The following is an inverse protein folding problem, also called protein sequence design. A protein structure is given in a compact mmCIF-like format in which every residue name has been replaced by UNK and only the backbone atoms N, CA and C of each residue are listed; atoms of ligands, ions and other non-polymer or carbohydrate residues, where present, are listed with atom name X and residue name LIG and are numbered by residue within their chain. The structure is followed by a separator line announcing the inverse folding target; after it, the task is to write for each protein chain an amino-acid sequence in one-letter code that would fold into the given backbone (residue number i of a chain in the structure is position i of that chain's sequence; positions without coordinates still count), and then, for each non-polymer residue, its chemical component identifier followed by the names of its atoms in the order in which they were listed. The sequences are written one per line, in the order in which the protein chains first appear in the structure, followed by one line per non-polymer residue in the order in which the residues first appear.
data_IF_258821264547
#
_entry.id   IF_258821264547
#
_cell.length_a   1.000
_cell.length_b   1.000
_cell.length_c   1.000
_cell.angle_alpha   90.00
_cell.angle_beta   90.00
_cell.angle_gamma   90.00
#
_symmetry.space_group_name_H-M   'P 1'
#
loop_
_entity.id
_entity.type
_entity.pdbx_description
1 polymer ?
#
# COMPACT_ATOMS: atom_id res chain seq x y z
N UNK A 1 -5.87 -42.98 -38.55
CA UNK A 1 -5.15 -42.29 -36.98
C UNK A 1 -4.74 -40.81 -36.81
N UNK A 2 -5.64 -40.06 -36.99
CA UNK A 2 -5.17 -38.15 -36.76
C UNK A 2 -5.09 -37.52 -35.53
N UNK A 3 -3.70 -37.36 -35.65
CA UNK A 3 -3.58 -36.74 -34.30
C UNK A 3 -4.25 -35.17 -34.39
N UNK A 4 -5.00 -34.52 -33.47
CA UNK A 4 -5.61 -33.11 -33.84
C UNK A 4 -4.57 -32.76 -32.47
N UNK A 5 -3.77 -31.71 -33.21
CA UNK A 5 -2.85 -30.92 -32.05
C UNK A 5 -3.55 -29.71 -31.51
N UNK A 6 -3.94 -30.01 -30.28
CA UNK A 6 -4.76 -28.70 -29.81
C UNK A 6 -3.91 -27.70 -29.15
N UNK A 7 -4.24 -26.60 -29.91
CA UNK A 7 -3.70 -25.40 -30.10
C UNK A 7 -3.85 -25.04 -28.50
N UNK A 8 -2.99 -24.34 -27.95
CA UNK A 8 -2.87 -23.53 -26.30
C UNK A 8 -3.54 -22.87 -26.12
N UNK A 9 -4.53 -23.42 -25.47
CA UNK A 9 -5.00 -21.51 -24.74
C UNK A 9 -4.19 -21.17 -23.96
N UNK A 10 -4.06 -19.88 -24.55
CA UNK A 10 -2.95 -18.62 -23.79
C UNK A 10 -4.00 -19.01 -22.19
N UNK A 11 -2.98 -19.05 -21.56
CA UNK A 11 -3.29 -19.06 -19.82
C UNK A 11 -4.16 -17.35 -19.57
N UNK A 12 -4.96 -17.97 -19.36
CA UNK A 12 -6.25 -16.42 -19.00
C UNK A 12 -5.49 -15.67 -18.04
N UNK A 13 -4.65 -14.87 -18.00
CA UNK A 13 -4.17 -13.78 -17.23
C UNK A 13 -5.22 -13.37 -16.16
N UNK A 14 -4.54 -14.10 -14.65
CA UNK A 14 -5.24 -13.88 -13.38
C UNK A 14 -5.70 -12.35 -13.32
N UNK A 15 -7.08 -11.63 -12.95
CA UNK A 15 -7.51 -10.66 -12.62
C UNK A 15 -6.53 -9.90 -11.74
N UNK A 16 -5.54 -8.80 -11.85
CA UNK A 16 -4.81 -8.07 -11.35
C UNK A 16 -5.12 -6.64 -10.80
N UNK A 17 -4.76 -6.07 -10.11
CA UNK A 17 -5.07 -4.85 -9.51
C UNK A 17 -3.73 -3.82 -10.19
N UNK A 18 -2.10 -4.92 -9.56
CA UNK A 18 -0.92 -4.30 -9.84
C UNK A 18 -0.35 -5.57 -10.40
N UNK A 19 0.29 -5.26 -11.61
CA UNK A 19 0.93 -6.36 -12.40
C UNK A 19 2.13 -5.91 -12.42
N UNK A 20 3.27 -6.35 -11.99
CA UNK A 20 5.06 -6.00 -12.07
C UNK A 20 5.82 -7.55 -12.46
N UNK A 21 6.27 -7.19 -13.84
CA UNK A 21 7.07 -8.02 -14.70
C UNK A 21 8.53 -7.39 -14.91
N UNK A 22 9.00 -8.28 -14.60
CA UNK A 22 10.89 -8.15 -14.08
C UNK A 22 11.50 -6.65 -14.03
N UNK A 23 10.75 -5.82 -13.06
CA UNK A 23 10.80 -4.65 -13.03
C UNK A 23 11.97 -4.42 -12.00
N UNK A 24 12.86 -3.41 -13.04
CA UNK A 24 14.18 -3.29 -12.36
C UNK A 24 14.62 -1.44 -12.24
N UNK A 25 14.69 -1.33 -10.96
CA UNK A 25 15.40 0.49 -11.12
C UNK A 25 16.60 0.63 -10.63
N UNK A 26 17.35 1.39 -11.38
CA UNK A 26 18.74 2.02 -11.01
C UNK A 26 18.45 3.45 -11.06
N UNK A 27 19.40 4.29 -10.45
CA UNK A 27 19.75 5.58 -10.22
C UNK A 27 21.04 5.65 -11.08
N UNK A 28 21.19 6.85 -11.61
CA UNK A 28 22.91 7.25 -12.34
C UNK A 28 22.46 5.93 -13.88
N UNK A 29 23.95 6.92 -14.66
CA UNK A 29 23.99 5.97 -16.05
C UNK A 29 24.70 4.19 -15.32
N UNK A 30 25.71 4.26 -14.57
CA UNK A 30 26.06 3.16 -14.01
C UNK A 30 26.07 2.88 -12.86
N UNK A 31 24.69 3.15 -12.32
CA UNK A 31 24.03 2.62 -10.85
C UNK A 31 23.99 1.21 -10.70
N UNK A 32 24.07 0.68 -9.75
CA UNK A 32 24.22 -1.14 -9.00
C UNK A 32 22.22 -0.79 -8.53
N UNK A 33 21.75 -1.58 -9.18
CA UNK A 33 20.21 -1.53 -9.26
C UNK A 33 19.62 -1.90 -7.70
N UNK A 34 18.64 -0.50 -7.19
CA UNK A 34 17.98 -0.56 -6.44
C UNK A 34 16.80 -1.66 -5.84
N UNK A 35 15.92 -1.59 -6.87
CA UNK A 35 15.07 -3.15 -7.56
C UNK A 35 15.77 -3.70 -8.73
N UNK A 36 15.74 -5.46 -8.39
CA UNK A 36 16.67 -5.97 -9.87
C UNK A 36 15.07 -7.26 -9.90
N UNK A 37 14.32 -7.01 -11.35
CA UNK A 37 13.66 -8.18 -11.30
C UNK A 37 12.79 -8.71 -10.70
N UNK A 38 11.54 -7.63 -10.17
CA UNK A 38 10.43 -7.35 -9.61
C UNK A 38 9.16 -8.31 -10.46
N UNK A 39 8.94 -9.52 -9.68
CA UNK A 39 7.52 -9.86 -10.27
C UNK A 39 6.81 -10.35 -8.92
N UNK A 40 5.87 -8.94 -9.06
CA UNK A 40 4.48 -9.35 -8.09
C UNK A 40 3.00 -8.75 -9.06
N UNK A 41 2.22 -9.91 -8.35
CA UNK A 41 0.47 -9.49 -8.97
C UNK A 41 0.30 -9.34 -7.69
N UNK A 42 -0.75 -8.33 -7.44
CA UNK A 42 -1.52 -7.53 -6.57
C UNK A 42 -3.16 -7.87 -7.18
N UNK A 43 -3.82 -9.01 -5.97
CA UNK A 43 -5.23 -9.13 -6.81
C UNK A 43 -5.84 -8.09 -6.54
N UNK A 44 -7.47 -8.13 -7.17
CA UNK A 44 -8.22 -7.00 -6.76
C UNK A 44 -8.75 -7.61 -5.63
N UNK A 45 -8.89 -6.19 -4.62
CA UNK A 45 -9.24 -6.67 -3.15
C UNK A 45 -8.41 -7.08 -2.23
N UNK A 46 -7.20 -7.19 -2.99
CA UNK A 46 -6.24 -8.04 -1.80
C UNK A 46 -5.22 -7.07 -0.62
N UNK A 47 -4.81 -7.40 0.74
CA UNK A 47 -4.18 -6.36 0.87
C UNK A 47 -2.79 -7.24 1.10
N UNK A 48 -1.80 -6.45 0.23
CA UNK A 48 -0.46 -6.97 0.41
C UNK A 48 0.64 -6.34 1.52
N UNK A 49 1.06 -6.78 2.27
CA UNK A 49 2.22 -5.74 3.05
C UNK A 49 3.68 -6.39 2.14
N UNK A 50 4.78 -5.39 2.06
CA UNK A 50 5.75 -5.69 1.95
C UNK A 50 6.84 -4.70 3.08
N UNK A 51 7.73 -6.02 3.31
CA UNK A 51 8.79 -6.02 4.47
C UNK A 51 9.85 -6.22 3.61
N UNK A 52 10.36 -5.68 4.40
CA UNK A 52 12.52 -5.47 4.27
C UNK A 52 13.31 -4.40 5.01
N UNK A 53 14.47 -4.88 5.17
CA UNK A 53 15.36 -3.97 5.95
C UNK A 53 15.55 -2.43 5.04
N UNK A 54 15.73 -1.25 5.97
CA UNK A 54 15.97 0.37 5.55
C UNK A 54 16.85 0.16 4.25
N UNK A 55 15.78 0.56 3.52
CA UNK A 55 17.11 0.90 1.73
C UNK A 55 16.88 0.23 1.04
N UNK A 56 15.93 -0.94 1.22
CA UNK A 56 15.78 -2.52 0.59
C UNK A 56 14.97 -1.79 -0.97
N UNK A 57 14.75 -0.13 -0.96
CA UNK A 57 13.95 -0.05 -2.21
C UNK A 57 12.55 -0.03 -1.96
N UNK A 58 12.02 -0.82 -1.04
CA UNK A 58 10.12 -0.71 -0.60
C UNK A 58 8.96 0.83 -0.93
N UNK A 59 9.69 2.28 -0.44
CA UNK A 59 9.37 3.47 -1.45
C UNK A 59 9.72 3.58 -2.53
N UNK A 60 11.07 2.94 -3.42
CA UNK A 60 11.07 2.83 -4.50
C UNK A 60 10.06 2.30 -5.63
N UNK A 61 9.77 1.25 -4.69
CA UNK A 61 8.40 0.19 -5.47
C UNK A 61 7.25 0.93 -5.51
N UNK A 62 6.84 1.74 -4.37
CA UNK A 62 5.81 2.32 -4.36
C UNK A 62 5.61 3.57 -5.53
N UNK A 63 6.47 4.38 -5.20
CA UNK A 63 6.78 5.41 -6.40
C UNK A 63 6.88 4.89 -7.82
N UNK A 64 7.31 4.01 -8.19
CA UNK A 64 7.31 2.88 -9.07
C UNK A 64 5.71 2.46 -9.98
N UNK A 65 5.01 2.03 -8.89
CA UNK A 65 3.72 1.70 -8.88
C UNK A 65 2.84 2.96 -8.60
N UNK A 66 3.11 4.11 -8.13
CA UNK A 66 2.25 5.16 -8.46
C UNK A 66 2.71 6.05 -9.83
N UNK A 67 3.45 5.74 -10.20
CA UNK A 67 3.62 6.25 -11.89
C UNK A 67 4.32 7.68 -11.83
N UNK A 68 5.29 8.13 -10.23
CA UNK A 68 6.03 9.10 -9.71
C UNK A 68 7.28 8.90 -10.65
N UNK A 69 8.08 7.52 -10.38
CA UNK A 69 9.39 7.26 -11.20
C UNK A 69 9.01 6.14 -12.09
N UNK A 70 9.68 6.35 -13.89
CA UNK A 70 9.89 5.56 -14.14
C UNK A 70 10.68 4.58 -14.11
N UNK A 71 10.48 2.91 -14.02
CA UNK A 71 11.35 1.62 -14.34
C UNK A 71 12.28 1.71 -15.18
N UNK A 72 13.80 1.36 -14.60
CA UNK A 72 14.83 1.02 -16.21
C UNK A 72 14.50 0.08 -16.98
N UNK A 73 14.08 -0.72 -16.27
CA UNK A 73 13.45 -2.04 -17.05
C UNK A 73 12.01 -2.98 -16.87
N UNK A 74 11.72 -4.02 -17.42
CA UNK A 74 10.05 -4.49 -17.20
C UNK A 74 9.47 -4.01 -17.17
N UNK A 75 7.99 -4.41 -17.12
CA UNK A 75 6.63 -3.58 -17.35
C UNK A 75 5.81 -3.64 -15.34
N UNK A 76 4.91 -2.56 -15.74
CA UNK A 76 3.92 -2.29 -14.34
C UNK A 76 2.77 -1.65 -15.09
N UNK A 77 1.95 -2.47 -14.77
CA UNK A 77 0.48 -2.67 -15.05
C UNK A 77 -0.59 -2.17 -13.75
N UNK A 78 -1.53 -1.16 -14.23
CA UNK A 78 -2.23 -1.27 -13.10
C UNK A 78 -3.71 -1.61 -14.22
N UNK A 79 -4.26 -2.56 -14.52
CA UNK A 79 -5.36 -2.93 -15.63
C UNK A 79 -6.65 -2.28 -15.43
N UNK A 80 -6.62 -1.66 -14.11
CA UNK A 80 -8.54 -0.96 -13.52
C UNK A 80 -9.33 -1.51 -14.37
N UNK A 81 -10.33 -0.92 -14.14
CA UNK A 81 -11.75 -1.94 -14.01
C UNK A 81 -12.21 -0.87 -15.12
N UNK A 82 -13.07 -1.96 -16.26
CA UNK A 82 -13.69 -1.77 -17.40
C UNK A 82 -12.88 -0.96 -18.35
N UNK A 83 -12.79 0.35 -18.68
CA UNK A 83 -12.42 1.01 -19.94
C UNK A 83 -11.88 2.04 -19.64
N UNK A 84 -11.30 1.84 -18.28
CA UNK A 84 -10.72 2.88 -17.88
C UNK A 84 -9.36 2.47 -17.33
N UNK A 85 -8.03 3.21 -17.42
CA UNK A 85 -6.60 2.80 -16.85
C UNK A 85 -6.59 3.03 -15.31
N UNK A 86 -6.11 1.48 -14.73
CA UNK A 86 -6.06 1.69 -13.12
C UNK A 86 -5.06 2.84 -12.82
N UNK A 87 -5.50 3.39 -11.65
CA UNK A 87 -4.81 4.35 -10.94
C UNK A 87 -4.48 3.99 -9.41
N UNK A 88 -3.27 4.32 -9.07
CA UNK A 88 -3.18 4.29 -7.66
C UNK A 88 -3.13 5.63 -6.90
N UNK A 89 -3.44 5.50 -5.58
CA UNK A 89 -3.38 6.50 -4.53
C UNK A 89 -2.58 6.60 -3.71
N UNK A 90 -1.38 7.12 -3.61
CA UNK A 90 -0.02 7.13 -2.67
C UNK A 90 0.05 7.68 -1.28
N UNK A 91 -0.12 7.41 -0.21
CA UNK A 91 0.28 7.71 0.92
C UNK A 91 1.57 7.70 1.64
N UNK A 92 2.21 9.01 1.99
CA UNK A 92 3.41 8.75 2.28
C UNK A 92 3.52 8.82 3.59
N UNK A 93 4.93 8.13 3.88
CA UNK A 93 5.32 8.15 5.72
C UNK A 93 5.22 9.56 6.71
N UNK A 94 5.13 10.60 6.05
CA UNK A 94 4.74 11.89 6.37
C UNK A 94 3.21 11.99 5.70
N UNK A 95 2.23 12.59 6.39
CA UNK A 95 1.14 13.12 6.29
C UNK A 95 0.97 14.36 5.08
N UNK A 96 2.08 14.63 4.68
CA UNK A 96 2.09 15.86 3.64
C UNK A 96 0.97 16.64 3.43
N UNK A 97 0.07 17.09 4.45
CA UNK A 97 -1.10 17.70 4.25
C UNK A 97 -0.89 19.35 3.97
N UNK A 98 -1.32 20.02 3.29
CA UNK A 98 -1.04 21.39 3.08
C UNK A 98 -1.28 22.09 3.96
N UNK A 99 -0.48 22.92 4.70
CA UNK A 99 -0.53 23.14 5.94
C UNK A 99 -1.62 24.19 6.22
N UNK A 100 -1.81 25.27 5.12
CA UNK A 100 -2.67 26.20 4.79
C UNK A 100 -4.05 26.35 4.65
N UNK A 101 -4.67 24.83 4.40
CA UNK A 101 -5.71 24.25 4.20
C UNK A 101 -6.29 23.57 5.96
N UNK A 102 -7.41 23.62 5.86
CA UNK A 102 -7.93 22.76 7.12
C UNK A 102 -8.09 21.32 6.66
N UNK A 103 -8.40 19.90 7.58
CA UNK A 103 -8.65 18.78 7.52
C UNK A 103 -9.31 18.71 6.23
N UNK A 104 -10.55 19.18 6.28
CA UNK A 104 -11.81 18.88 5.27
C UNK A 104 -11.76 19.49 3.82
N UNK A 105 -10.70 20.95 3.87
CA UNK A 105 -10.51 21.39 2.46
C UNK A 105 -9.15 20.74 1.87
N UNK A 106 -8.13 19.65 2.65
CA UNK A 106 -7.02 19.08 2.17
C UNK A 106 -8.00 18.06 1.44
N UNK A 107 -8.72 17.39 1.79
CA UNK A 107 -9.99 16.35 1.10
C UNK A 107 -10.49 16.67 -0.13
N UNK A 108 -11.49 18.14 -0.09
CA UNK A 108 -11.86 18.88 -1.17
C UNK A 108 -11.13 19.06 -2.42
N UNK A 109 -9.96 19.49 -1.66
CA UNK A 109 -8.69 19.21 -2.87
C UNK A 109 -8.73 18.50 -3.89
N UNK A 110 -8.65 17.38 -3.13
CA UNK A 110 -8.27 16.12 -3.83
C UNK A 110 -9.87 15.34 -4.98
N UNK A 111 -10.88 15.86 -4.26
CA UNK A 111 -11.97 15.50 -4.74
C UNK A 111 -12.30 16.06 -6.14
N UNK A 112 -11.85 17.75 -5.74
CA UNK A 112 -11.69 18.92 -6.80
C UNK A 112 -10.14 18.36 -8.05
N UNK A 113 -9.47 17.72 -7.63
CA UNK A 113 -8.41 17.26 -8.69
C UNK A 113 -9.09 16.09 -9.70
N UNK A 114 -9.97 15.28 -8.54
CA UNK A 114 -10.43 14.06 -9.47
C UNK A 114 -11.92 14.25 -10.25
N UNK A 115 -11.74 15.79 -10.25
CA UNK A 115 -13.10 16.18 -11.56
C UNK A 115 -14.49 16.56 -10.55
N UNK A 116 -14.85 16.02 -9.14
CA UNK A 116 -15.53 16.50 -8.81
C UNK A 116 -15.97 18.23 -8.29
N UNK A 117 -16.45 18.43 -9.58
CA UNK A 117 -16.50 20.52 -9.43
C UNK A 117 -17.81 21.04 -8.79
N UNK A 118 -18.93 20.20 -8.40
CA UNK A 118 -19.51 20.63 -7.62
C UNK A 118 -18.96 21.60 -5.99
N UNK A 119 -19.37 22.46 -5.30
CA UNK A 119 -18.26 23.29 -3.95
C UNK A 119 -19.13 22.49 -3.12
N UNK A 120 -20.67 22.11 -2.94
CA UNK A 120 -21.53 21.38 -2.22
C UNK A 120 -21.34 20.10 -1.78
N UNK A 121 -21.44 19.05 -3.28
CA UNK A 121 -21.15 17.49 -2.87
C UNK A 121 -19.59 17.88 -3.00
N UNK A 122 -18.49 18.53 -3.11
CA UNK A 122 -17.14 18.20 -2.39
C UNK A 122 -17.32 18.65 -1.20
N UNK A 123 -18.09 19.39 -0.14
CA UNK A 123 -17.96 19.56 1.38
C UNK A 123 -18.70 17.87 1.51
N UNK A 124 -19.69 17.72 1.12
CA UNK A 124 -20.64 16.70 1.77
C UNK A 124 -19.83 15.42 1.79
N UNK A 125 -18.89 15.04 0.66
CA UNK A 125 -17.82 13.52 0.70
C UNK A 125 -17.10 13.99 1.03
N UNK A 126 -16.62 15.27 1.23
CA UNK A 126 -15.11 15.15 2.33
C UNK A 126 -15.07 15.25 3.66
N UNK A 127 -16.86 15.50 4.52
CA UNK A 127 -17.56 15.45 5.30
C UNK A 127 -17.58 13.92 6.00
N UNK A 128 -18.23 13.24 4.57
CA UNK A 128 -18.42 11.67 4.93
C UNK A 128 -17.03 10.75 5.02
N UNK A 129 -15.94 11.65 3.95
CA UNK A 129 -14.65 10.61 4.09
C UNK A 129 -14.02 10.71 5.86
N UNK A 130 -14.08 11.93 6.31
CA UNK A 130 -13.79 12.50 7.72
C UNK A 130 -14.66 11.88 8.75
N UNK A 131 -15.88 11.15 8.19
CA UNK A 131 -16.50 10.34 8.76
C UNK A 131 -16.05 8.86 9.22
N UNK A 132 -15.49 8.40 8.00
CA UNK A 132 -14.67 7.29 7.74
C UNK A 132 -14.23 6.78 8.28
N UNK A 133 -13.07 7.76 9.24
CA UNK A 133 -11.65 8.06 9.71
C UNK A 133 -12.00 8.46 11.23
N UNK A 134 -13.03 8.68 11.84
CA UNK A 134 -13.59 9.21 12.62
C UNK A 134 -13.38 10.38 13.25
N UNK A 135 -13.28 11.12 11.94
CA UNK A 135 -12.93 12.93 12.06
C UNK A 135 -13.80 13.79 11.59
N UNK A 136 -15.19 13.44 12.51
CA UNK A 136 -17.00 14.05 11.72
C UNK A 136 -16.33 15.26 12.22
N UNK A 137 -16.14 15.91 13.56
CA UNK A 137 -16.27 17.00 14.06
C UNK A 137 -14.56 18.02 13.62
N UNK A 138 -13.97 17.29 12.76
CA UNK A 138 -12.65 17.86 12.68
C UNK A 138 -12.28 18.80 11.27
N UNK A 139 -13.09 18.73 10.20
CA UNK A 139 -13.43 19.73 9.11
C UNK A 139 -12.68 20.97 8.95
N UNK A 140 -12.81 21.71 9.81
CA UNK A 140 -12.58 23.17 9.64
C UNK A 140 -11.54 22.95 10.46
N UNK A 141 -10.85 22.34 11.43
CA UNK A 141 -9.24 22.24 11.68
C UNK A 141 -8.17 22.37 11.05
N UNK A 142 -6.90 23.37 11.50
CA UNK A 142 -5.94 23.08 10.50
C UNK A 142 -5.05 22.60 10.85
N UNK A 143 -4.18 21.82 9.92
CA UNK A 143 -3.33 21.10 10.11
C UNK A 143 -2.43 21.19 11.64
N UNK A 144 -2.03 22.04 12.08
CA UNK A 144 -1.53 22.44 13.11
C UNK A 144 -2.24 22.31 14.74
N UNK A 145 -3.80 22.36 14.58
CA UNK A 145 -4.49 22.29 15.92
C UNK A 145 -4.54 20.46 15.57
N UNK A 146 -4.00 19.59 14.64
CA UNK A 146 -4.25 18.33 14.35
C UNK A 146 -3.18 17.35 14.94
N UNK A 147 -3.18 16.22 15.98
CA UNK A 147 -2.10 15.91 16.71
C UNK A 147 -1.61 14.49 15.42
N UNK A 148 -0.89 13.72 15.65
CA UNK A 148 0.41 13.27 14.85
C UNK A 148 -0.54 12.49 13.99
N UNK A 149 -1.70 11.23 14.81
CA UNK A 149 -2.90 10.32 14.45
C UNK A 149 -3.72 11.26 13.33
N UNK A 150 -4.35 11.84 13.86
CA UNK A 150 -5.13 12.98 12.99
C UNK A 150 -5.00 12.93 11.80
N UNK A 151 -3.54 14.07 11.46
CA UNK A 151 -3.08 14.19 10.51
C UNK A 151 -3.02 12.79 9.40
N UNK A 152 -2.74 11.29 9.87
CA UNK A 152 -2.60 10.81 9.72
C UNK A 152 -3.90 10.02 8.83
N UNK A 153 -4.91 10.22 9.62
CA UNK A 153 -6.06 9.96 9.51
C UNK A 153 -6.63 10.98 8.29
N UNK A 154 -6.82 12.33 8.30
CA UNK A 154 -6.90 12.97 7.50
C UNK A 154 -5.74 12.79 5.68
N UNK A 155 -4.52 12.33 5.90
CA UNK A 155 -3.86 11.78 4.95
C UNK A 155 -4.96 10.65 4.15
N UNK A 156 -5.54 9.35 4.90
CA UNK A 156 -6.11 8.38 4.57
C UNK A 156 -6.87 8.98 3.74
N UNK A 157 -8.50 9.58 4.43
CA UNK A 157 -9.46 10.42 4.13
C UNK A 157 -8.98 11.07 2.17
N UNK A 158 -7.98 11.29 2.28
CA UNK A 158 -7.63 12.50 1.06
C UNK A 158 -7.09 11.51 0.16
N UNK A 159 -6.09 10.21 0.13
CA UNK A 159 -5.94 9.47 -0.44
C UNK A 159 -7.23 8.28 -0.91
N UNK A 160 -8.22 8.28 0.27
CA UNK A 160 -9.41 7.37 -0.19
C UNK A 160 -10.29 8.74 -1.46
N UNK A 161 -10.36 9.57 -0.98
CA UNK A 161 -11.02 10.85 -2.20
C UNK A 161 -10.73 10.66 -3.55
N UNK A 162 -9.44 10.10 -3.83
CA UNK A 162 -9.02 9.68 -5.24
C UNK A 162 -9.84 8.50 -6.05
N UNK A 163 -10.54 7.75 -5.42
CA UNK A 163 -10.84 6.42 -5.71
C UNK A 163 -10.23 5.75 -6.57
N UNK A 164 -8.82 5.35 -5.96
CA UNK A 164 -8.11 5.10 -6.54
C UNK A 164 -8.47 3.13 -6.94
N UNK A 165 -7.79 2.38 -7.45
CA UNK A 165 -8.00 1.21 -7.52
C UNK A 165 -6.91 0.61 -7.27
N UNK A 166 -5.89 1.07 -6.03
CA UNK A 166 -5.03 0.40 -5.59
C UNK A 166 -4.22 1.93 -4.78
N UNK A 167 -4.54 1.68 -3.23
CA UNK A 167 -3.97 2.13 -2.05
C UNK A 167 -2.79 1.92 -1.73
N UNK A 168 -1.48 2.68 -2.04
CA UNK A 168 -0.40 2.29 -2.04
C UNK A 168 0.52 3.43 -0.36
N UNK A 169 0.82 3.16 0.99
CA UNK A 169 0.70 2.94 1.55
C UNK A 169 2.50 2.96 1.79
N UNK A 170 3.30 4.07 2.75
CA UNK A 170 4.63 4.18 2.35
C UNK A 170 4.89 4.66 4.09
N UNK A 171 4.76 2.82 4.86
CA UNK A 171 5.08 3.32 6.91
C UNK A 171 4.31 4.15 7.86
N UNK A 172 2.84 4.58 6.73
CA UNK A 172 1.57 5.32 7.19
C UNK A 172 1.81 5.35 8.79
N UNK A 173 1.98 4.79 9.26
CA UNK A 173 1.74 4.77 11.01
C UNK A 173 2.98 4.35 11.92
N UNK A 174 4.56 4.68 10.90
CA UNK A 174 5.52 4.84 11.72
C UNK A 174 6.36 5.63 13.03
N UNK A 175 5.34 6.62 12.52
CA UNK A 175 5.39 7.51 14.01
C UNK A 175 4.67 8.02 14.84
N UNK A 176 3.48 6.61 15.12
CA UNK A 176 2.35 6.97 15.87
C UNK A 176 2.94 6.38 17.07
N UNK A 177 2.58 6.53 18.11
CA UNK A 177 2.49 5.90 19.47
C UNK A 177 1.97 4.12 19.55
N UNK A 178 2.09 3.49 20.05
CA UNK A 178 1.36 1.91 20.22
C UNK A 178 -0.44 1.92 19.98
N UNK A 179 -0.80 2.87 20.84
CA UNK A 179 -1.79 2.52 20.99
C UNK A 179 -2.88 3.03 20.15
N UNK A 180 -2.10 4.39 19.38
CA UNK A 180 -3.03 5.25 18.40
C UNK A 180 -2.79 4.39 16.90
N UNK A 181 -1.69 3.52 17.17
CA UNK A 181 -1.00 2.66 16.31
C UNK A 181 -2.39 2.01 15.74
N UNK A 182 -2.60 0.75 17.07
CA UNK A 182 -3.21 0.10 16.90
C UNK A 182 -5.14 0.15 16.85
N UNK A 183 -5.72 1.46 17.24
CA UNK A 183 -6.45 1.68 16.73
C UNK A 183 -6.95 2.11 14.92
N UNK A 184 -5.87 2.59 14.92
CA UNK A 184 -5.90 2.77 13.54
C UNK A 184 -5.87 1.37 12.24
N UNK A 185 -4.78 0.38 12.86
CA UNK A 185 -4.86 -1.09 12.09
C UNK A 185 -6.34 -1.27 12.36
N UNK A 186 -7.32 -1.36 13.31
CA UNK A 186 -8.30 -2.04 13.46
C UNK A 186 -9.07 -0.53 12.15
N UNK A 187 -9.27 0.53 12.30
CA UNK A 187 -10.08 1.01 11.29
C UNK A 187 -9.33 0.71 9.79
N UNK A 188 -8.41 1.21 9.72
CA UNK A 188 -7.48 0.05 8.28
C UNK A 188 -8.60 -1.00 8.19
N UNK A 189 -8.41 -2.29 8.77
CA UNK A 189 -8.82 -3.51 8.21
C UNK A 189 -10.25 -3.33 8.26
N UNK A 190 -11.64 -2.53 9.19
CA UNK A 190 -12.47 -1.97 9.13
C UNK A 190 -12.83 -1.64 7.60
N UNK A 191 -12.35 -0.19 7.28
CA UNK A 191 -12.71 0.37 5.92
C UNK A 191 -12.02 -0.53 4.84
N UNK A 192 -11.11 -1.27 5.23
CA UNK A 192 -10.80 -2.80 3.78
C UNK A 192 -11.45 -3.53 3.46
N UNK A 193 -12.04 -3.60 5.19
CA UNK A 193 -13.34 -4.91 4.59
C UNK A 193 -14.92 -4.53 3.79
N UNK A 194 -15.01 -3.06 3.81
CA UNK A 194 -16.27 -2.36 3.67
C UNK A 194 -15.44 -2.09 2.12
N UNK A 195 -14.65 -1.53 1.71
CA UNK A 195 -14.34 -1.28 0.77
C UNK A 195 -13.98 -2.27 -0.53
N UNK A 196 -13.43 -3.28 -0.04
CA UNK A 196 -12.91 -4.35 -1.04
C UNK A 196 -11.62 -3.26 -1.92
N UNK A 197 -10.89 -2.81 -1.52
CA UNK A 197 -9.82 -1.37 -1.86
C UNK A 197 -8.68 -2.73 -1.80
N UNK A 198 -8.60 -2.75 -2.76
CA UNK A 198 -6.14 -2.94 -3.49
C UNK A 198 -5.90 -2.75 -2.23
N UNK A 199 -4.84 -3.00 -1.98
CA UNK A 199 -3.71 -2.27 -0.81
C UNK A 199 -2.33 -2.87 -0.84
N UNK A 200 -1.29 -1.72 -1.42
CA UNK A 200 0.11 -2.42 -0.45
C UNK A 200 0.49 -1.69 -0.13
N UNK A 201 0.95 -2.05 1.45
CA UNK A 201 1.35 -1.37 2.63
C UNK A 201 2.48 -1.42 2.71
N UNK A 202 3.57 -0.67 3.20
CA UNK A 202 4.86 -0.71 3.85
C UNK A 202 5.32 -0.71 4.45
N UNK A 203 5.65 -1.91 5.62
CA UNK A 203 6.40 -1.87 6.57
C UNK A 203 7.52 -1.96 7.27
N UNK A 204 8.02 -2.03 8.32
CA UNK A 204 9.70 -2.44 9.06
C UNK A 204 8.98 -3.25 9.87
N UNK A 205 7.70 -2.97 10.50
CA UNK A 205 7.23 -4.08 11.46
C UNK A 205 6.86 -5.18 11.31
N UNK A 206 6.96 -6.44 11.32
CA UNK A 206 7.09 -7.95 11.29
C UNK A 206 5.18 -8.04 11.55
N UNK A 207 5.27 -7.42 12.81
CA UNK A 207 3.80 -8.03 13.69
C UNK A 207 2.71 -7.15 13.06
N UNK A 208 2.62 -6.19 12.81
CA UNK A 208 1.80 -4.73 11.58
C UNK A 208 1.48 -5.73 10.22
N UNK A 209 2.73 -6.36 9.72
CA UNK A 209 2.55 -7.02 8.51
C UNK A 209 1.77 -8.14 9.02
N UNK A 210 1.84 -9.35 9.54
CA UNK A 210 1.09 -10.33 9.95
C UNK A 210 -0.45 -9.92 10.11
N UNK A 211 -0.59 -8.89 11.59
CA UNK A 211 -1.49 -8.68 11.87
C UNK A 211 -2.79 -7.93 10.63
N UNK A 212 -2.02 -7.50 9.41
CA UNK A 212 -2.71 -6.72 8.35
C UNK A 212 -2.85 -7.51 7.09
N UNK A 213 -1.77 -8.13 6.48
CA UNK A 213 -1.77 -8.52 5.26
C UNK A 213 -2.66 -9.93 5.20
N UNK A 214 -3.08 -9.99 3.78
CA UNK A 214 -3.54 -11.19 3.60
C UNK A 214 -2.44 -12.01 2.88
N UNK A 215 -1.77 -11.06 2.67
CA UNK A 215 -0.05 -11.45 1.79
C UNK A 215 0.96 -10.81 2.49
N UNK A 216 2.38 -11.01 2.74
CA UNK A 216 3.66 -10.64 3.51
C UNK A 216 4.79 -11.20 2.18
N UNK A 217 5.14 -10.18 1.62
CA UNK A 217 5.96 -9.80 0.98
C UNK A 217 7.61 -9.98 1.10
N UNK A 218 8.73 -10.43 1.29
CA UNK A 218 10.08 -10.21 2.34
C UNK A 218 10.67 -9.37 0.78
N UNK A 219 11.20 -8.15 1.02
CA UNK A 219 12.41 -7.74 -0.12
C UNK A 219 13.94 -8.02 0.39
N UNK A 220 14.40 -8.79 -0.51
CA UNK A 220 16.15 -8.97 0.02
C UNK A 220 16.48 -7.08 0.26
N UNK A 221 17.97 -7.60 0.68
CA UNK A 221 18.54 -6.20 0.85
C UNK A 221 19.21 -6.11 -0.58
N UNK A 222 19.67 -4.64 -1.10
CA UNK A 222 20.17 -4.41 -1.79
C UNK A 222 21.19 -5.37 -3.02
N UNK A 223 20.75 -5.28 -4.23
CA UNK A 223 19.49 -5.11 -4.66
C UNK A 223 18.03 -5.61 -4.71
N UNK A 224 17.14 -5.08 -3.57
CA UNK A 224 15.54 -5.13 -3.29
C UNK A 224 15.26 -6.34 -4.77
N UNK A 225 15.04 -7.45 -3.93
CA UNK A 225 14.17 -9.00 -4.63
C UNK A 225 13.15 -9.58 -4.18
N UNK A 226 12.30 -10.01 -4.98
CA UNK A 226 11.21 -10.81 -3.56
C UNK A 226 11.84 -11.98 -3.10
N UNK A 227 12.76 -12.09 -1.79
CA UNK A 227 12.97 -13.19 -1.06
C UNK A 227 12.23 -14.34 -0.42
N UNK A 228 11.04 -13.72 -0.03
CA UNK A 228 10.44 -15.03 -0.03
C UNK A 228 8.83 -13.98 0.22
N UNK A 229 7.60 -14.91 0.04
CA UNK A 229 6.31 -14.90 0.11
C UNK A 229 5.66 -15.85 1.38
N UNK A 230 4.57 -15.31 1.93
CA UNK A 230 3.57 -16.07 2.99
C UNK A 230 2.23 -15.43 2.77
N UNK A 231 1.74 -16.71 2.12
CA UNK A 231 -0.34 -16.24 2.12
C UNK A 231 -0.47 -16.46 3.70
N UNK A 232 -1.11 -15.45 4.80
CA UNK A 232 -1.66 -15.16 5.86
C UNK A 232 -3.28 -15.30 5.70
N UNK A 233 -2.96 -17.15 5.80
CA UNK A 233 -4.70 -18.08 5.63
C UNK A 233 -5.94 -17.83 7.48
N UNK A 234 -4.76 -16.74 8.10
CA UNK A 234 -5.28 -16.13 9.92
C UNK A 234 -6.59 -15.77 9.40
N UNK A 235 -8.01 -15.62 10.21
CA UNK A 235 -9.19 -14.60 9.94
C UNK A 235 -9.02 -13.19 10.13
N UNK A 236 -9.68 -12.51 10.22
CA UNK A 236 -9.71 -11.06 10.22
C UNK A 236 -11.19 -11.08 11.42
N UNK A 237 -11.10 -10.62 12.81
CA UNK A 237 -9.79 -9.85 12.97
C UNK A 237 -8.78 -10.27 14.12
N UNK A 238 -7.27 -9.82 13.58
CA UNK A 238 -6.27 -10.70 14.35
C UNK A 238 -5.22 -9.80 15.20
N UNK A 239 -5.19 -10.83 16.69
CA UNK A 239 -4.82 -10.01 17.53
C UNK A 239 -3.37 -10.79 17.43
N UNK A 240 -2.56 -9.86 18.21
CA UNK A 240 -0.74 -9.90 18.23
C UNK A 240 -0.79 -10.96 19.12
N UNK A 241 -1.13 -10.92 19.79
CA UNK A 241 -0.86 -12.11 20.98
C UNK A 241 -1.68 -13.49 20.43
N UNK A 242 -2.48 -13.98 19.27
CA UNK A 242 -3.00 -14.95 19.10
C UNK A 242 -1.51 -15.86 18.51
N UNK A 243 -2.10 -17.19 18.97
CA UNK A 243 -1.00 -18.19 18.68
C UNK A 243 -0.77 -18.46 17.27
N UNK A 244 -0.99 -17.89 16.84
CA UNK A 244 -0.95 -18.05 14.96
C UNK A 244 -0.16 -17.16 14.57
N UNK A 245 -0.67 -15.68 14.76
CA UNK A 245 0.17 -14.61 14.15
C UNK A 245 1.36 -14.40 14.99
N UNK A 246 1.53 -15.25 15.88
CA UNK A 246 3.13 -15.06 17.35
C UNK A 246 3.60 -15.95 16.30
N UNK A 247 3.19 -17.21 15.72
CA UNK A 247 4.24 -17.80 15.05
C UNK A 247 4.54 -17.62 13.43
N UNK A 248 3.85 -16.98 12.65
CA UNK A 248 3.90 -16.37 11.88
C UNK A 248 4.63 -15.18 11.75
N UNK A 249 4.80 -14.53 12.94
CA UNK A 249 5.61 -13.46 12.93
C UNK A 249 7.41 -13.99 12.92
N UNK A 250 7.10 -14.97 14.08
CA UNK A 250 8.09 -15.91 14.21
C UNK A 250 8.92 -16.35 13.01
N UNK A 251 8.16 -16.95 11.91
CA UNK A 251 8.72 -17.45 10.94
C UNK A 251 9.25 -16.36 10.02
N UNK A 252 9.13 -15.01 9.58
CA UNK A 252 8.94 -13.35 8.95
C UNK A 252 10.35 -13.03 9.89
N UNK A 253 10.22 -13.27 10.77
CA UNK A 253 11.18 -12.35 11.71
C UNK A 253 12.71 -13.00 11.61
N UNK A 254 12.27 -14.44 11.67
CA UNK A 254 13.67 -15.37 11.33
C UNK A 254 14.53 -15.52 9.80
N UNK A 255 13.63 -14.88 9.22
CA UNK A 255 13.57 -14.83 7.46
C UNK A 255 14.32 -13.35 6.81
N UNK A 256 13.23 -12.47 7.67
CA UNK A 256 14.52 -10.98 7.75
C UNK A 256 15.28 -10.74 7.91
N UNK A 257 15.89 -11.42 9.28
CA UNK A 257 17.48 -11.46 10.22
C UNK A 257 18.27 -12.10 8.81
N UNK A 258 17.91 -13.56 8.24
CA UNK A 258 18.51 -13.68 7.76
C UNK A 258 19.12 -13.06 6.61
N UNK A 259 18.35 -12.28 5.79
CA UNK A 259 18.36 -11.31 4.64
C UNK A 259 19.16 -10.31 5.26
N UNK A 260 19.31 -9.64 6.14
CA UNK A 260 19.98 -8.69 7.12
C UNK A 260 20.86 -8.77 7.07
N UNK A 261 21.58 -10.15 7.63
CA UNK A 261 22.96 -10.87 8.21
C UNK A 261 23.80 -11.44 6.70
N UNK A 262 22.62 -11.30 5.56
CA UNK A 262 23.56 -11.59 4.00
C UNK A 262 24.42 -10.90 3.65
N UNK A 263 23.85 -9.54 4.15
CA UNK A 263 24.01 -8.04 3.39
C UNK A 263 25.21 -6.99 4.32
N UNK A 264 25.04 -7.87 5.53
CA UNK A 264 26.03 -6.89 6.76
C UNK A 264 27.39 -7.02 6.65
N UNK A 265 27.98 -7.93 5.61
CA UNK A 265 29.15 -7.78 5.37
C UNK A 265 29.73 -7.18 4.37
#
# INVERSE_FOLDING_TARGET
MTVTAALGASPATEPAAVRLTGVTKSFGKDGVPVLDGINLTVAPGEFVCLLGASGCGKSTLLNLIAGLDPASSGSIELPGTGSRPGHAALMFQESALFPWLSAGRNIELALKLRGLRNRVERRTEAQRLLGLVRLETSYDKRVHELSGGMRQRVALARALAQQADVLLMDEPFAALDAITRDVLHEELIKLWQETQLSVVFVTHNVREAARLGQRVVLLSSRPGRIAREWRVDIPQPRRIEDAAVTELTRAITAELHKEISRHGN
#
